data_IF_078417027009
#
_entry.id   IF_078417027009
#
_cell.length_a   1.000
_cell.length_b   1.000
_cell.length_c   1.000
_cell.angle_alpha   90.00
_cell.angle_beta   90.00
_cell.angle_gamma   90.00
#
_symmetry.space_group_name_H-M   'P 1'
#
loop_
_entity.id
_entity.type
_entity.pdbx_description
1 polymer ?
#
# COMPACT_ATOMS: atom_id res chain seq x y z
N UNK A 1 15.21 4.01 46.31
CA UNK A 1 13.76 4.87 45.94
C UNK A 1 13.80 5.36 44.30
N UNK A 2 14.68 6.50 44.11
CA UNK A 2 14.73 7.32 43.36
C UNK A 2 15.28 6.75 41.61
N UNK A 3 16.25 5.75 41.63
CA UNK A 3 16.19 4.75 40.36
C UNK A 3 15.40 4.11 40.02
N UNK A 4 14.25 3.67 40.57
CA UNK A 4 13.33 2.59 40.15
C UNK A 4 12.40 3.28 39.40
N UNK A 5 12.22 4.47 40.37
CA UNK A 5 11.23 5.78 39.69
C UNK A 5 11.21 6.08 38.18
N UNK A 6 12.99 6.74 37.61
CA UNK A 6 13.50 6.67 36.36
C UNK A 6 13.27 6.01 35.28
N UNK A 7 13.79 4.43 35.92
CA UNK A 7 13.47 3.43 35.04
C UNK A 7 12.23 3.52 34.47
N UNK A 8 11.15 3.20 35.56
CA UNK A 8 9.94 3.61 35.00
C UNK A 8 9.19 4.44 34.01
N UNK A 9 9.61 5.63 34.20
CA UNK A 9 9.69 6.63 33.34
C UNK A 9 10.19 6.59 32.02
N UNK A 10 11.49 6.29 32.36
CA UNK A 10 12.01 5.91 31.15
C UNK A 10 11.79 4.63 29.90
N UNK A 11 10.85 3.45 30.56
CA UNK A 11 10.71 2.23 29.80
C UNK A 11 8.75 2.68 29.09
N UNK A 12 8.60 3.52 29.77
CA UNK A 12 6.97 3.63 29.87
C UNK A 12 7.30 4.68 28.51
N UNK A 13 8.09 5.80 28.07
CA UNK A 13 8.40 6.64 27.80
C UNK A 13 8.85 5.68 25.66
N UNK A 14 9.68 4.82 26.43
CA UNK A 14 10.04 4.07 25.18
C UNK A 14 8.87 3.02 24.34
N UNK A 15 8.17 2.85 25.25
CA UNK A 15 6.88 1.99 24.66
C UNK A 15 6.07 2.92 24.03
N UNK A 16 5.51 4.20 24.57
CA UNK A 16 4.73 5.01 23.90
C UNK A 16 5.65 5.64 22.57
N UNK A 17 7.11 6.24 22.52
CA UNK A 17 6.97 5.92 21.22
C UNK A 17 7.13 4.74 20.27
N UNK A 18 7.40 3.43 20.59
CA UNK A 18 7.54 2.99 19.82
C UNK A 18 5.97 2.32 19.02
N UNK A 19 4.83 2.39 20.03
CA UNK A 19 3.34 3.07 19.47
C UNK A 19 3.12 3.91 18.59
N UNK A 20 3.59 4.71 18.36
CA UNK A 20 2.99 6.24 17.37
C UNK A 20 4.08 5.94 16.40
N UNK A 21 4.96 5.19 15.74
CA UNK A 21 5.78 5.01 14.62
C UNK A 21 4.62 4.33 14.03
N UNK A 22 3.92 4.58 13.06
CA UNK A 22 3.25 4.11 11.78
C UNK A 22 3.96 3.92 10.82
N UNK A 23 4.69 3.23 10.66
CA UNK A 23 5.82 3.45 9.62
C UNK A 23 4.97 2.80 8.65
N UNK A 24 4.27 3.41 7.52
CA UNK A 24 3.87 2.58 6.39
C UNK A 24 5.01 1.64 5.81
N UNK A 25 4.20 0.22 6.14
CA UNK A 25 5.01 -1.18 5.59
C UNK A 25 5.39 -1.24 4.30
N UNK A 26 5.27 -0.08 3.43
CA UNK A 26 5.96 -0.16 1.95
C UNK A 26 6.20 1.40 1.43
N UNK A 27 6.91 2.11 0.93
CA UNK A 27 6.99 3.08 0.31
C UNK A 27 7.29 3.19 -1.25
N UNK A 28 7.07 4.34 -2.16
CA UNK A 28 7.46 4.26 -3.67
C UNK A 28 9.15 4.87 -3.57
N UNK A 29 9.42 5.07 -2.33
CA UNK A 29 10.94 5.86 -2.55
C UNK A 29 11.49 4.89 -1.39
N UNK A 30 12.75 4.79 -1.35
CA UNK A 30 13.66 5.10 0.33
C UNK A 30 13.63 3.19 -0.09
N UNK A 31 14.09 3.14 1.51
CA UNK A 31 14.13 1.86 2.28
C UNK A 31 13.31 1.14 2.38
N UNK A 32 12.29 1.27 1.62
CA UNK A 32 11.51 0.24 1.61
C UNK A 32 10.73 0.41 0.22
N UNK A 33 11.43 0.63 -0.93
CA UNK A 33 10.84 0.98 -2.27
C UNK A 33 10.27 -0.01 -2.73
N UNK A 34 10.14 0.43 -3.77
CA UNK A 34 8.85 -0.62 -4.73
C UNK A 34 10.00 -2.28 -5.35
N UNK A 35 11.25 -1.95 -5.25
CA UNK A 35 11.91 -3.01 -5.55
C UNK A 35 12.13 -3.92 -4.31
N UNK A 36 12.16 -3.69 -3.29
CA UNK A 36 11.80 -4.11 -1.99
C UNK A 36 10.19 -5.10 -1.16
N UNK A 37 9.19 -4.45 -1.92
CA UNK A 37 8.23 -4.84 -1.43
C UNK A 37 8.14 -6.39 -0.92
N UNK A 38 8.19 -6.94 -2.21
CA UNK A 38 8.34 -8.64 -1.83
C UNK A 38 8.80 -9.47 -0.80
N UNK A 39 9.57 -8.38 0.09
CA UNK A 39 10.31 -8.65 0.91
C UNK A 39 9.79 -8.00 2.31
N UNK A 40 9.03 -6.89 2.41
CA UNK A 40 8.90 -6.49 3.49
C UNK A 40 7.81 -7.24 4.39
N UNK A 41 6.84 -8.40 3.60
CA UNK A 41 5.85 -9.04 4.45
C UNK A 41 6.39 -10.10 3.77
N UNK A 42 5.60 -11.90 4.51
CA UNK A 42 5.82 -12.56 3.53
C UNK A 42 4.00 -13.15 2.68
N UNK A 43 3.50 -12.15 3.13
CA UNK A 43 2.21 -12.18 2.06
C UNK A 43 2.58 -11.34 1.00
N UNK A 44 3.43 -10.31 1.06
CA UNK A 44 4.22 -9.50 -0.59
C UNK A 44 4.91 -10.12 -1.15
N UNK A 45 5.34 -11.39 -0.92
CA UNK A 45 6.07 -12.09 -1.90
C UNK A 45 5.35 -12.13 -3.43
N UNK A 46 4.21 -11.92 -3.50
CA UNK A 46 4.12 -12.13 -5.48
C UNK A 46 4.49 -10.73 -5.98
N UNK A 47 5.04 -9.11 -4.90
CA UNK A 47 5.50 -8.57 -6.09
C UNK A 47 6.77 -8.80 -6.59
N UNK A 48 7.44 -9.59 -6.17
CA UNK A 48 8.73 -9.97 -6.59
C UNK A 48 8.86 -11.23 -7.29
N UNK A 49 7.90 -11.85 -6.86
CA UNK A 49 7.84 -13.66 -7.89
C UNK A 49 6.75 -13.85 -8.74
N UNK A 50 5.62 -12.75 -8.87
CA UNK A 50 4.71 -12.99 -9.42
C UNK A 50 4.92 -12.99 -11.20
N UNK A 51 4.45 -13.48 -12.26
CA UNK A 51 4.95 -13.37 -13.61
C UNK A 51 3.85 -12.56 -14.31
N UNK A 52 2.79 -12.23 -13.27
CA UNK A 52 1.61 -11.60 -13.64
C UNK A 52 1.42 -10.09 -13.28
N UNK A 53 1.99 -9.69 -13.07
CA UNK A 53 1.99 -8.27 -12.58
C UNK A 53 1.79 -6.95 -13.10
N UNK A 54 1.17 -5.73 -12.51
CA UNK A 54 1.32 -4.72 -13.08
C UNK A 54 1.59 -3.27 -12.52
N UNK A 55 1.73 -2.30 -13.10
CA UNK A 55 1.44 -2.06 -14.32
C UNK A 55 2.35 -2.58 -15.71
N UNK A 56 2.09 -2.59 -17.05
CA UNK A 56 2.68 -3.53 -17.76
C UNK A 56 2.65 -2.62 -19.39
N UNK A 57 3.62 -2.21 -19.83
CA UNK A 57 3.68 -1.61 -21.02
C UNK A 57 2.76 -1.88 -22.03
N UNK A 58 1.95 -1.01 -22.22
CA UNK A 58 0.54 -1.50 -23.36
C UNK A 58 1.38 -0.68 -24.87
N UNK A 59 1.80 -1.37 -25.51
CA UNK A 59 2.51 -1.13 -26.66
C UNK A 59 1.06 -1.69 -27.83
N UNK A 60 1.01 -0.88 -28.22
CA UNK A 60 -0.42 -1.11 -29.81
C UNK A 60 -0.03 -2.16 -30.49
N UNK A 61 1.03 -1.92 -31.17
CA UNK A 61 1.36 -2.89 -32.11
C UNK A 61 1.35 -4.09 -31.75
N UNK A 62 1.89 -4.11 -30.25
CA UNK A 62 2.15 -6.24 -29.78
C UNK A 62 0.60 -6.10 -29.26
N UNK A 63 -0.37 -5.61 -29.17
CA UNK A 63 -1.56 -5.96 -28.62
C UNK A 63 -2.44 -6.85 -29.86
N UNK A 64 -3.34 -7.35 -29.38
CA UNK A 64 -4.08 -8.73 -30.61
C UNK A 64 -5.65 -8.05 -30.55
N UNK A 65 -5.86 -7.62 -31.45
CA UNK A 65 -7.21 -6.99 -31.78
C UNK A 65 -8.36 -8.19 -31.21
N UNK A 66 -8.73 -7.83 -30.37
CA UNK A 66 -10.43 -9.43 -30.63
C UNK A 66 -11.24 -8.33 -30.64
N UNK A 67 -11.94 -8.73 -32.17
CA UNK A 67 -13.60 -8.16 -32.24
C UNK A 67 -14.16 -9.02 -31.61
N UNK A 68 -14.32 -10.31 -30.90
CA UNK A 68 -15.11 -11.22 -30.41
C UNK A 68 -15.60 -9.85 -28.64
N UNK A 69 -14.42 -8.91 -28.09
CA UNK A 69 -14.84 -8.33 -27.05
C UNK A 69 -15.96 -7.39 -27.50
N UNK A 70 -16.98 -7.81 -26.12
CA UNK A 70 -18.12 -6.81 -26.49
C UNK A 70 -17.89 -5.38 -26.05
N UNK A 71 -18.90 -4.09 -26.08
CA UNK A 71 -19.12 -3.24 -25.47
C UNK A 71 -18.69 -3.12 -23.88
N UNK A 72 -18.19 -2.77 -23.02
CA UNK A 72 -18.40 -2.46 -21.54
C UNK A 72 -19.12 -1.11 -21.26
N UNK A 73 -20.47 -2.41 -21.01
CA UNK A 73 -22.08 -1.41 -20.54
C UNK A 73 -21.80 -1.48 -19.20
N UNK A 74 -21.75 0.14 -18.79
CA UNK A 74 -21.53 0.89 -17.67
C UNK A 74 -22.80 1.67 -16.77
N UNK A 75 -23.64 1.02 -15.68
CA UNK A 75 -24.48 1.53 -14.79
C UNK A 75 -24.36 2.14 -13.72
N UNK A 76 -23.65 3.10 -13.77
CA UNK A 76 -23.20 3.76 -12.49
C UNK A 76 -23.93 4.18 -12.13
N UNK A 77 -24.27 4.35 -10.35
CA UNK A 77 -25.36 5.03 -9.77
C UNK A 77 -24.71 6.49 -9.18
N UNK A 78 -25.88 7.47 -8.39
CA UNK A 78 -25.17 7.81 -7.81
C UNK A 78 -25.11 7.55 -6.56
N UNK A 79 -24.28 7.65 -5.28
CA UNK A 79 -24.46 7.40 -3.75
C UNK A 79 -23.44 8.26 -3.12
N UNK A 80 -23.81 8.24 -1.53
CA UNK A 80 -23.00 8.49 -0.44
C UNK A 80 -21.55 8.25 -0.67
N UNK A 81 -20.67 9.17 -1.03
CA UNK A 81 -19.23 9.17 -1.22
C UNK A 81 -18.12 9.86 -0.20
N UNK A 82 -17.43 9.54 0.46
CA UNK A 82 -16.05 10.24 1.36
C UNK A 82 -14.96 10.14 0.36
N UNK A 83 -14.29 11.35 0.50
CA UNK A 83 -12.87 11.64 0.09
C UNK A 83 -11.56 11.05 0.89
N UNK A 84 -11.05 10.28 0.63
CA UNK A 84 -10.16 9.40 1.86
C UNK A 84 -8.44 9.59 1.05
N UNK A 85 -7.68 9.75 1.60
CA UNK A 85 -6.54 9.93 1.67
C UNK A 85 -5.56 9.04 2.43
N UNK A 86 -5.16 8.19 1.91
CA UNK A 86 -4.55 6.88 2.48
C UNK A 86 -3.07 7.03 2.88
N UNK A 87 -2.57 8.51 2.39
CA UNK A 87 -0.93 8.75 2.57
C UNK A 87 -0.52 7.86 1.54
N UNK A 88 -0.56 7.28 0.87
CA UNK A 88 0.23 6.51 -0.50
C UNK A 88 -1.16 6.96 -1.80
N UNK A 89 -2.34 7.11 -1.43
CA UNK A 89 -3.43 7.50 -2.48
C UNK A 89 -3.91 8.47 -2.23
N UNK A 90 -4.99 9.03 -2.57
CA UNK A 90 -6.16 9.57 -2.64
C UNK A 90 -7.51 8.87 -3.60
N UNK A 91 -8.14 8.50 -2.69
CA UNK A 91 -9.43 8.01 -3.49
C UNK A 91 -10.75 8.13 -2.72
N UNK A 92 -11.94 7.79 -3.84
CA UNK A 92 -13.10 7.87 -3.12
C UNK A 92 -13.63 6.46 -2.83
N UNK A 93 -14.65 6.49 -1.40
CA UNK A 93 -15.06 5.19 -0.85
C UNK A 93 -16.68 5.55 -1.06
N UNK A 94 -17.29 4.32 -1.87
CA UNK A 94 -18.81 5.19 -2.45
C UNK A 94 -19.61 3.79 -1.78
#
# INVERSE_FOLDING_TARGET
MAPQLSIFFMLSLLLGILSAIDEMEFCYSDNNGLDKWGKLNPTFSPCSLGQRQSPINSQRNLTVHNKLLKPLTRNYKHVNATLVNKGYSVGVDF
#
